data_IF_395433183251
#
_entry.id   IF_395433183251
#
_cell.length_a   1.000
_cell.length_b   1.000
_cell.length_c   1.000
_cell.angle_alpha   90.00
_cell.angle_beta   90.00
_cell.angle_gamma   90.00
#
_symmetry.space_group_name_H-M   'P 1'
#
loop_
_entity.id
_entity.type
_entity.pdbx_description
1 polymer ?
#
# COMPACT_ATOMS: atom_id res chain seq x y z
N UNK A 1 9.99 5.42 14.37
CA UNK A 1 10.42 4.39 14.59
C UNK A 1 11.00 4.37 13.52
N UNK A 2 10.30 4.22 12.03
CA UNK A 2 11.22 4.68 10.33
C UNK A 2 13.09 4.96 10.66
N UNK A 3 13.13 6.13 11.00
CA UNK A 3 14.53 6.56 11.10
C UNK A 3 15.27 5.90 11.76
N UNK A 4 15.07 5.55 12.82
CA UNK A 4 15.71 4.46 13.61
C UNK A 4 16.20 2.85 13.20
N UNK A 5 15.01 2.31 12.21
CA UNK A 5 15.06 1.11 11.35
C UNK A 5 16.03 1.14 10.75
N UNK A 6 16.08 2.46 9.63
CA UNK A 6 16.65 2.57 8.24
C UNK A 6 18.23 3.07 8.66
N UNK A 7 18.43 3.60 10.39
CA UNK A 7 19.81 3.76 10.72
C UNK A 7 20.38 2.10 10.62
N UNK A 8 19.85 1.36 11.64
CA UNK A 8 20.08 0.01 11.69
C UNK A 8 20.05 -0.66 10.56
N UNK A 9 19.59 -0.49 9.64
CA UNK A 9 19.85 -1.24 8.14
C UNK A 9 21.04 -0.97 7.55
N UNK A 10 21.19 0.77 7.42
CA UNK A 10 22.52 1.41 6.75
C UNK A 10 23.76 0.54 7.90
N UNK A 11 23.62 0.32 8.96
CA UNK A 11 24.69 -0.20 10.18
C UNK A 11 24.65 -1.23 10.01
N UNK A 12 24.31 -2.23 9.08
CA UNK A 12 23.93 -3.92 8.74
C UNK A 12 23.74 -4.44 10.12
N UNK A 13 22.94 -3.66 10.96
CA UNK A 13 21.97 -4.41 11.69
C UNK A 13 23.44 -4.59 13.41
N UNK A 14 24.12 -3.81 13.48
CA UNK A 14 25.51 -3.98 14.23
C UNK A 14 24.49 -3.62 15.78
N UNK A 15 23.63 -3.14 15.86
CA UNK A 15 22.99 -2.48 17.11
C UNK A 15 21.59 -2.26 17.81
N UNK A 16 20.91 -3.40 16.06
CA UNK A 16 19.76 -3.78 16.47
C UNK A 16 19.10 -3.79 17.92
N UNK A 17 19.52 -3.91 18.99
CA UNK A 17 18.79 -4.34 20.08
C UNK A 17 18.56 -2.59 20.80
N UNK A 18 19.43 -1.71 20.20
CA UNK A 18 19.03 -0.75 20.51
C UNK A 18 17.50 0.03 20.24
N UNK A 19 16.94 -0.89 19.19
CA UNK A 19 15.44 -0.95 19.15
C UNK A 19 14.75 -0.98 20.16
N UNK A 20 15.33 -1.69 21.13
CA UNK A 20 14.35 -2.25 21.90
C UNK A 20 14.45 -0.99 23.13
N UNK A 21 15.23 -0.27 23.22
CA UNK A 21 15.46 0.69 24.02
C UNK A 21 14.63 2.07 24.12
N UNK A 22 14.24 2.30 22.39
CA UNK A 22 13.16 3.76 22.53
C UNK A 22 11.96 3.38 22.88
N UNK A 23 11.45 2.44 23.14
CA UNK A 23 10.02 2.40 23.86
C UNK A 23 10.03 1.19 24.86
N UNK A 24 8.73 1.35 25.85
CA UNK A 24 8.42 0.29 26.36
C UNK A 24 8.07 -1.54 25.85
N UNK A 25 8.99 -2.22 25.89
CA UNK A 25 8.78 -3.36 24.64
C UNK A 25 7.36 -4.14 25.39
N UNK A 26 6.99 -4.04 26.12
CA UNK A 26 5.66 -4.67 26.77
C UNK A 26 4.52 -3.89 25.81
N UNK A 27 4.91 -2.89 25.29
CA UNK A 27 3.92 -2.20 24.38
C UNK A 27 3.62 -2.71 23.12
N UNK A 28 2.24 -3.52 23.08
CA UNK A 28 2.00 -4.09 21.57
C UNK A 28 2.62 -3.19 20.54
N UNK A 29 1.93 -1.97 20.42
CA UNK A 29 1.88 -1.21 19.14
C UNK A 29 3.32 -0.65 19.26
N UNK A 30 3.84 -0.80 20.21
CA UNK A 30 5.34 -0.89 19.67
C UNK A 30 6.18 -2.11 19.05
N UNK A 31 5.73 -2.96 19.69
CA UNK A 31 6.25 -4.44 19.07
C UNK A 31 5.94 -4.27 17.24
N UNK A 32 4.57 -3.94 17.21
CA UNK A 32 3.84 -4.30 16.05
C UNK A 32 4.59 -3.28 14.67
N UNK A 33 5.21 -2.08 15.46
CA UNK A 33 5.66 -0.58 14.47
C UNK A 33 6.95 -1.62 13.87
N UNK A 34 7.61 -1.98 15.75
CA UNK A 34 9.07 -2.22 15.12
C UNK A 34 9.20 -3.77 14.59
N UNK A 35 8.39 -4.56 14.45
CA UNK A 35 8.45 -5.87 13.39
C UNK A 35 7.85 -5.54 12.12
N UNK A 36 6.76 -4.54 11.84
CA UNK A 36 6.48 -4.01 10.18
C UNK A 36 7.63 -3.35 10.09
N UNK A 37 8.06 -2.19 10.68
CA UNK A 37 9.42 -1.11 9.81
C UNK A 37 10.40 -1.79 9.55
N UNK A 38 10.67 -2.99 10.42
CA UNK A 38 12.06 -4.02 10.13
C UNK A 38 12.10 -5.04 8.88
N UNK A 39 10.96 -5.56 8.86
CA UNK A 39 10.39 -6.50 7.68
C UNK A 39 10.34 -5.39 6.57
N UNK A 40 9.49 -4.63 6.39
CA UNK A 40 8.93 -3.48 5.13
C UNK A 40 10.36 -3.11 4.57
N UNK A 41 11.19 -2.21 5.45
CA UNK A 41 12.08 -1.23 5.15
C UNK A 41 13.66 -2.12 4.66
N UNK A 42 13.38 -3.49 4.80
CA UNK A 42 14.38 -4.61 4.66
C UNK A 42 14.14 -5.52 4.16
N UNK A 43 12.87 -5.32 2.69
CA UNK A 43 12.44 -5.99 1.62
C UNK A 43 13.79 -5.96 0.15
N UNK A 44 14.36 -5.05 0.55
CA UNK A 44 15.55 -4.81 -1.09
C UNK A 44 16.93 -5.87 -0.21
N UNK A 45 16.82 -6.08 0.58
CA UNK A 45 17.33 -7.47 1.43
C UNK A 45 17.50 -8.67 1.34
N UNK A 46 18.07 -9.91 1.19
CA UNK A 46 18.42 -11.24 0.44
C UNK A 46 17.92 -11.20 2.61
N UNK A 47 16.87 -11.75 2.92
CA UNK A 47 16.69 -12.24 4.81
C UNK A 47 16.47 -13.76 4.39
N UNK A 48 17.54 -14.35 5.37
CA UNK A 48 17.47 -15.61 5.65
C UNK A 48 16.97 -16.15 6.89
N UNK A 49 17.44 -17.11 7.57
CA UNK A 49 16.95 -17.99 9.01
C UNK A 49 17.92 -17.39 9.54
N UNK A 50 19.04 -17.25 9.60
CA UNK A 50 20.08 -16.91 10.34
C UNK A 50 19.93 -15.54 10.59
N UNK A 51 19.86 -14.40 9.96
CA UNK A 51 20.02 -13.04 9.98
C UNK A 51 19.58 -12.17 10.97
N UNK A 52 20.07 -10.89 11.60
CA UNK A 52 20.16 -10.70 12.73
C UNK A 52 18.88 -10.19 12.63
N UNK A 53 18.78 -9.73 11.72
CA UNK A 53 16.77 -8.45 12.05
C UNK A 53 15.56 -9.86 11.75
N UNK A 54 15.70 -10.78 11.32
CA UNK A 54 14.87 -12.26 11.51
C UNK A 54 15.02 -12.79 12.80
N UNK A 55 16.15 -12.94 13.04
CA UNK A 55 15.90 -13.30 14.97
C UNK A 55 15.83 -12.62 15.71
N UNK A 56 15.88 -11.05 15.51
CA UNK A 56 15.61 -9.98 16.09
C UNK A 56 13.95 -9.63 16.37
N UNK A 57 13.23 -10.20 14.90
CA UNK A 57 11.79 -9.63 14.92
C UNK A 57 11.01 -10.89 15.71
N UNK A 58 11.79 -12.28 15.25
CA UNK A 58 11.76 -13.50 15.32
C UNK A 58 11.28 -13.80 16.96
N UNK A 59 12.20 -13.20 18.08
CA UNK A 59 12.46 -13.09 19.43
C UNK A 59 10.67 -12.34 19.55
N UNK A 60 11.03 -10.57 18.94
CA UNK A 60 9.73 -10.26 19.41
C UNK A 60 8.36 -10.62 18.93
N UNK A 61 8.06 -11.82 17.82
CA UNK A 61 7.33 -12.54 17.74
C UNK A 61 6.62 -13.52 19.00
N UNK A 62 7.94 -13.87 18.87
CA UNK A 62 7.86 -14.91 19.96
C UNK A 62 7.52 -14.77 21.70
N UNK A 63 7.87 -13.92 21.78
CA UNK A 63 7.55 -12.96 23.54
C UNK A 63 6.31 -12.38 23.33
N UNK A 64 5.39 -12.49 22.15
CA UNK A 64 3.88 -11.83 22.26
C UNK A 64 2.85 -12.83 21.94
N UNK A 65 1.50 -12.62 22.85
CA UNK A 65 0.79 -13.18 22.83
C UNK A 65 -0.32 -13.37 21.52
N UNK A 66 0.11 -14.90 20.97
CA UNK A 66 -0.57 -14.95 19.54
C UNK A 66 -1.80 -15.77 19.69
N UNK A 67 -2.59 -15.78 20.34
CA UNK A 67 -4.05 -16.28 20.97
C UNK A 67 -5.13 -15.29 19.89
N UNK A 68 -4.88 -14.09 20.12
CA UNK A 68 -5.51 -13.39 19.60
C UNK A 68 -5.64 -13.12 18.40
N UNK A 69 -6.95 -13.20 17.06
CA UNK A 69 -6.72 -13.21 15.57
C UNK A 69 -6.09 -11.67 15.18
N UNK A 70 -6.55 -10.59 16.14
CA UNK A 70 -5.95 -9.54 15.71
C UNK A 70 -4.64 -9.06 16.07
N UNK A 71 -4.20 -9.82 17.22
CA UNK A 71 -2.70 -9.66 17.38
C UNK A 71 -1.68 -10.15 16.47
N UNK A 72 -2.20 -11.69 16.04
CA UNK A 72 -1.77 -12.46 14.84
C UNK A 72 -1.77 -11.72 13.69
N UNK A 73 -2.63 -10.53 13.00
CA UNK A 73 -2.57 -9.93 11.99
C UNK A 73 -1.93 -8.65 12.26
N UNK A 74 -1.96 -8.40 13.02
CA UNK A 74 -0.64 -6.63 13.55
C UNK A 74 0.95 -7.23 13.54
N UNK A 75 1.12 -8.79 13.83
CA UNK A 75 2.19 -8.98 13.80
C UNK A 75 3.04 -9.96 13.01
N UNK A 76 1.99 -10.38 12.34
CA UNK A 76 2.23 -11.84 11.23
C UNK A 76 2.29 -10.82 9.68
N UNK A 77 1.33 -9.98 9.34
CA UNK A 77 0.66 -9.73 8.25
C UNK A 77 2.37 -9.00 7.54
N UNK A 78 3.10 -8.17 8.09
CA UNK A 78 4.59 -8.06 7.09
C UNK A 78 5.40 -9.23 7.10
N UNK A 79 5.23 -10.37 7.66
CA UNK A 79 5.99 -11.34 6.97
C UNK A 79 5.42 -11.62 5.82
N UNK A 80 4.32 -12.12 5.20
CA UNK A 80 3.08 -12.39 4.69
C UNK A 80 2.98 -11.50 3.50
N UNK A 81 3.12 -10.51 3.47
CA UNK A 81 3.50 -9.15 2.88
C UNK A 81 5.25 -9.05 2.18
N UNK A 82 6.08 -9.39 2.74
CA UNK A 82 6.96 -9.20 2.65
C UNK A 82 7.64 -10.86 1.84
N UNK A 83 6.75 -11.80 1.88
CA UNK A 83 7.07 -13.00 1.22
C UNK A 83 7.94 -14.20 1.66
N UNK A 84 8.09 -13.95 3.37
CA UNK A 84 9.12 -14.57 4.22
C UNK A 84 8.56 -15.58 5.12
N UNK A 85 7.69 -16.39 4.47
CA UNK A 85 6.66 -17.72 5.23
C UNK A 85 7.07 -18.43 4.26
N UNK A 86 7.13 -19.87 5.12
CA UNK A 86 6.75 -21.04 3.99
C UNK A 86 5.81 -20.89 2.57
N UNK A 87 6.08 -20.80 1.66
CA UNK A 87 4.54 -20.71 0.50
C UNK A 87 5.43 -21.65 -0.70
N UNK A 88 4.51 -22.45 -1.28
CA UNK A 88 5.20 -23.01 -2.54
C UNK A 88 5.95 -24.23 -2.75
N UNK A 89 6.06 -24.97 -1.20
CA UNK A 89 7.62 -25.73 -1.06
C UNK A 89 8.50 -25.10 -1.15
N UNK A 90 8.76 -23.66 -0.73
CA UNK A 90 9.85 -22.59 -0.53
C UNK A 90 10.03 -22.41 0.82
N UNK A 91 11.01 -23.17 1.76
CA UNK A 91 11.40 -22.53 2.87
C UNK A 91 11.87 -20.73 2.89
N UNK A 92 10.90 -20.29 3.76
CA UNK A 92 11.20 -18.81 3.78
C UNK A 92 11.98 -18.05 5.32
N UNK A 93 12.72 -17.35 5.46
CA UNK A 93 13.08 -16.90 6.34
C UNK A 93 12.44 -17.10 7.96
N UNK A 94 11.07 -17.34 8.01
CA UNK A 94 10.56 -17.56 9.04
C UNK A 94 9.59 -18.89 8.79
N UNK A 95 10.31 -20.42 8.72
CA UNK A 95 10.07 -21.41 8.54
C UNK A 95 8.92 -22.38 9.84
N UNK A 96 8.89 -21.68 10.66
CA UNK A 96 7.52 -22.05 11.35
C UNK A 96 6.57 -21.73 11.39
N UNK A 97 6.30 -20.53 10.22
CA UNK A 97 5.41 -19.84 10.29
C UNK A 97 4.20 -20.80 8.97
N UNK A 98 3.48 -21.28 9.40
CA UNK A 98 2.74 -21.92 8.02
C UNK A 98 1.05 -21.28 8.20
N UNK A 99 0.68 -20.98 7.10
CA UNK A 99 -0.25 -20.39 6.77
C UNK A 99 -1.20 -21.23 6.48
N UNK A 100 -2.58 -21.65 6.45
CA UNK A 100 -3.94 -22.24 5.69
C UNK A 100 -4.20 -21.07 4.60
N UNK A 101 -5.05 -21.39 3.53
CA UNK A 101 -5.13 -20.48 2.39
C UNK A 101 -5.96 -19.44 2.84
N UNK A 102 -6.62 -19.18 3.12
CA UNK A 102 -7.83 -18.79 4.20
C UNK A 102 -6.76 -17.57 5.57
N UNK A 103 -5.86 -18.36 6.02
CA UNK A 103 -5.59 -17.04 6.77
C UNK A 103 -4.23 -16.54 6.26
N UNK A 104 -3.87 -16.91 5.18
CA UNK A 104 -2.80 -15.90 4.49
C UNK A 104 -3.84 -14.99 3.65
N UNK A 105 -5.15 -15.21 3.15
CA UNK A 105 -5.53 -14.23 2.46
C UNK A 105 -5.83 -13.30 3.85
N UNK A 106 -6.29 -13.92 4.83
CA UNK A 106 -6.59 -12.12 5.97
C UNK A 106 -5.56 -11.57 5.99
N UNK A 107 -3.76 -12.81 5.82
CA UNK A 107 -3.01 -11.61 5.98
C UNK A 107 -2.70 -10.51 5.81
N UNK A 108 -2.63 -11.34 4.10
CA UNK A 108 -2.24 -10.31 2.66
C UNK A 108 -3.80 -9.35 3.02
N UNK A 109 -4.39 -9.39 2.65
CA UNK A 109 -6.05 -7.86 3.28
C UNK A 109 -5.55 -7.13 4.08
N UNK A 110 -4.84 -7.50 5.07
CA UNK A 110 -4.29 -6.54 6.19
C UNK A 110 -3.37 -5.39 6.10
N UNK A 111 -2.82 -6.11 5.11
CA UNK A 111 -1.59 -5.06 4.25
C UNK A 111 -2.35 -3.64 3.64
N UNK A 112 -3.55 -3.85 3.77
CA UNK A 112 -4.32 -2.58 2.78
C UNK A 112 -5.06 -1.99 4.11
N UNK A 113 -4.76 -2.27 5.47
CA UNK A 113 -5.13 -1.24 6.45
C UNK A 113 -4.05 -0.17 6.56
N UNK A 114 -5.19 0.99 7.08
CA UNK A 114 -4.68 2.50 6.93
C UNK A 114 -3.30 2.24 7.90
N UNK A 115 -3.12 1.78 8.95
CA UNK A 115 -2.02 1.41 9.28
C UNK A 115 -0.64 1.23 8.89
N UNK A 116 -0.93 -0.21 7.92
CA UNK A 116 0.43 -0.66 6.81
C UNK A 116 0.64 0.78 6.14
N UNK A 117 -0.24 1.02 5.39
CA UNK A 117 0.05 1.96 4.37
C UNK A 117 1.04 3.08 4.15
N UNK A 118 1.26 3.43 5.64
CA UNK A 118 1.87 4.52 5.97
C UNK A 118 3.84 3.68 5.82
N UNK A 119 3.63 2.39 5.56
CA UNK A 119 4.72 1.65 5.20
C UNK A 119 5.45 1.52 3.59
N UNK A 120 4.44 1.19 3.27
CA UNK A 120 4.23 1.15 1.57
C UNK A 120 4.90 2.44 1.04
N UNK A 121 4.45 3.21 1.64
CA UNK A 121 5.00 5.00 0.54
C UNK A 121 5.95 4.72 1.22
N UNK A 122 6.98 4.14 1.27
CA UNK A 122 8.91 4.10 0.83
C UNK A 122 9.96 4.84 0.06
N UNK A 123 9.56 3.13 -0.73
CA UNK A 123 10.29 3.12 -1.87
C UNK A 123 9.15 2.95 -2.82
N UNK A 124 9.29 2.64 -4.25
CA UNK A 124 9.22 2.17 -5.21
C UNK A 124 8.82 0.56 -5.23
N UNK A 125 10.02 -0.02 -5.22
CA UNK A 125 9.74 -1.42 -4.86
C UNK A 125 8.78 -2.42 -3.70
N UNK A 126 8.95 -1.16 -2.59
CA UNK A 126 7.76 -1.66 -1.43
C UNK A 126 6.25 -1.62 -1.99
N UNK A 127 6.38 0.01 -2.54
CA UNK A 127 5.19 0.51 -3.06
C UNK A 127 4.45 -0.79 -4.42
N UNK A 128 5.32 -0.90 -4.91
CA UNK A 128 4.99 -2.16 -5.99
C UNK A 128 4.89 -3.38 -5.57
N UNK A 129 4.94 -4.01 -4.46
CA UNK A 129 4.84 -4.95 -3.82
C UNK A 129 3.17 -5.10 -3.07
N UNK A 130 3.22 -3.51 -2.74
CA UNK A 130 1.81 -3.43 -2.40
C UNK A 130 0.65 -2.97 -3.12
N UNK A 131 1.18 -2.77 -4.36
CA UNK A 131 -0.18 -2.86 -5.36
C UNK A 131 -0.38 -3.94 -6.14
N UNK A 132 0.96 -4.85 -6.04
CA UNK A 132 0.86 -6.29 -6.57
C UNK A 132 -0.04 -7.36 -5.61
N UNK A 133 0.08 -6.92 -4.30
CA UNK A 133 -1.00 -7.90 -3.47
C UNK A 133 -2.09 -8.62 -3.76
N UNK A 134 -2.45 -7.37 -4.23
CA UNK A 134 -3.95 -7.33 -4.74
C UNK A 134 -4.54 -8.91 -5.68
N UNK A 135 -3.46 -8.89 -6.02
CA UNK A 135 -3.66 -10.37 -6.76
C UNK A 135 -4.17 -11.78 -5.98
N UNK A 136 -4.14 -11.45 -4.50
CA UNK A 136 -3.93 -12.22 -3.56
C UNK A 136 -5.33 -12.04 -2.87
N UNK A 137 -5.54 -10.70 -3.11
CA UNK A 137 -7.48 -11.24 -2.19
C UNK A 137 -8.35 -10.46 -3.19
N UNK A 138 -8.51 -10.27 -4.17
CA UNK A 138 -9.32 -10.66 -5.67
C UNK A 138 -9.34 -11.52 -6.26
N UNK A 139 -9.82 -12.92 -5.57
CA UNK A 139 -10.19 -13.82 -6.56
C UNK A 139 -11.42 -13.48 -7.55
N UNK A 140 -11.17 -13.91 -8.44
CA UNK A 140 -12.03 -14.01 -9.73
C UNK A 140 -13.53 -13.64 -10.30
N UNK A 141 -14.49 -13.91 -8.96
CA UNK A 141 -15.55 -14.25 -8.99
C UNK A 141 -16.46 -12.53 -8.51
N UNK A 142 -16.21 -12.28 -7.34
CA UNK A 142 -16.71 -10.94 -6.33
C UNK A 142 -15.91 -9.80 -6.18
N UNK A 143 -15.74 -9.26 -7.99
CA UNK A 143 -15.33 -7.60 -7.07
C UNK A 143 -16.05 -7.03 -6.36
N UNK A 144 -15.45 -6.63 -5.27
CA UNK A 144 -16.20 -5.57 -4.12
C UNK A 144 -14.95 -4.73 -4.12
N UNK A 145 -15.77 -3.51 -5.27
CA UNK A 145 -14.54 -2.66 -5.57
C UNK A 145 -14.12 -1.53 -3.86
N UNK A 146 -15.04 -1.91 -3.02
CA UNK A 146 -14.79 -1.19 -1.70
C UNK A 146 -13.38 -1.66 -1.28
N UNK A 147 -12.71 -2.96 -2.00
CA UNK A 147 -11.90 -3.64 -1.07
C UNK A 147 -10.19 -3.21 -1.50
N UNK A 148 -10.40 -2.30 -2.87
CA UNK A 148 -9.12 -1.55 -3.48
C UNK A 148 -8.37 -0.59 -2.47
N UNK A 149 -7.38 -0.98 -2.51
CA UNK A 149 -6.19 0.17 -1.11
C UNK A 149 -6.10 1.20 -2.02
N UNK A 150 -6.19 1.43 -3.56
CA UNK A 150 -6.47 3.12 -3.77
C UNK A 150 -7.78 3.84 -3.96
N UNK A 151 -8.79 2.82 -3.36
CA UNK A 151 -10.05 3.48 -3.26
C UNK A 151 -9.99 3.93 -1.76
N UNK A 152 -9.34 3.53 -1.15
CA UNK A 152 -9.32 3.92 0.50
C UNK A 152 -9.11 5.39 0.87
N UNK A 153 -10.60 6.13 0.71
CA UNK A 153 -10.97 7.33 0.89
C UNK A 153 -9.78 8.36 1.62
N UNK A 154 -9.35 8.03 2.85
CA UNK A 154 -9.01 8.88 3.78
C UNK A 154 -6.94 8.60 3.45
N UNK A 155 -6.77 8.03 2.67
CA UNK A 155 -5.29 7.85 2.02
C UNK A 155 -5.03 7.95 0.52
N UNK A 156 -5.91 8.15 -0.10
CA UNK A 156 -6.05 8.50 -1.47
C UNK A 156 -5.11 9.57 -1.77
N UNK A 157 -5.12 10.58 -1.20
CA UNK A 157 -4.55 11.77 -1.26
C UNK A 157 -3.00 11.67 -1.30
N UNK A 158 -2.55 11.05 0.17
CA UNK A 158 -1.08 10.56 0.08
C UNK A 158 -0.82 9.44 -0.75
N UNK A 159 -1.36 8.61 -1.25
CA UNK A 159 -0.73 7.83 -2.57
C UNK A 159 -0.93 8.30 -3.72
N UNK A 160 -1.60 9.52 -4.29
CA UNK A 160 -1.69 9.99 -5.53
C UNK A 160 -0.56 11.32 -5.49
N UNK A 161 -0.65 11.97 -4.38
CA UNK A 161 0.89 12.49 -4.26
C UNK A 161 2.16 11.70 -4.55
N UNK A 162 2.10 10.83 -3.93
CA UNK A 162 3.59 9.40 -3.91
C UNK A 162 3.19 9.14 -5.27
N UNK A 163 2.37 9.16 -6.06
CA UNK A 163 2.83 8.41 -7.42
C UNK A 163 2.94 9.28 -8.65
N UNK A 164 2.79 10.34 -8.26
CA UNK A 164 3.11 11.58 -8.72
C UNK A 164 3.87 12.40 -8.62
N UNK A 165 4.49 12.16 -7.46
CA UNK A 165 5.02 12.81 -6.67
C UNK A 165 7.03 13.33 -7.90
N UNK A 166 6.93 12.96 -8.95
CA UNK A 166 8.01 13.13 -10.24
C UNK A 166 7.53 14.01 -11.11
N UNK A 167 6.03 14.92 -11.36
CA UNK A 167 5.40 15.58 -11.64
C UNK A 167 5.36 14.56 -13.04
N UNK A 168 4.98 13.16 -13.33
CA UNK A 168 5.23 12.36 -14.39
C UNK A 168 4.59 11.26 -13.81
N UNK A 169 3.66 10.44 -15.29
CA UNK A 169 3.02 9.22 -15.37
C UNK A 169 3.66 7.92 -15.07
N UNK A 170 4.79 7.91 -14.58
CA UNK A 170 5.25 6.90 -14.67
C UNK A 170 4.88 5.50 -13.72
N UNK A 171 4.67 5.80 -12.65
CA UNK A 171 3.92 4.75 -11.83
C UNK A 171 2.85 4.76 -12.08
N UNK A 172 2.14 5.54 -12.52
CA UNK A 172 0.83 5.17 -12.77
C UNK A 172 0.51 4.19 -14.01
N UNK A 173 1.32 3.97 -15.41
CA UNK A 173 1.39 3.53 -16.34
C UNK A 173 1.82 2.19 -15.96
N UNK A 174 2.67 2.29 -14.82
CA UNK A 174 3.40 0.54 -14.02
C UNK A 174 1.66 0.08 -13.87
N UNK A 175 1.46 0.68 -12.68
CA UNK A 175 0.09 0.37 -11.80
C UNK A 175 -1.23 -0.29 -12.98
N UNK A 176 -1.53 0.55 -14.15
CA UNK A 176 -2.31 0.41 -14.88
C UNK A 176 -1.74 -0.59 -15.80
N UNK A 177 -0.62 -1.51 -16.59
CA UNK A 177 -0.08 -2.26 -17.31
C UNK A 177 -0.21 -3.02 -16.02
N UNK A 178 0.11 -3.50 -14.74
CA UNK A 178 -0.35 -4.50 -13.51
C UNK A 178 -1.47 -4.96 -13.63
N UNK A 179 -2.68 -3.89 -13.37
CA UNK A 179 -4.22 -3.79 -14.16
C UNK A 179 -4.52 -4.89 -15.14
N UNK A 180 -4.27 -4.32 -16.55
CA UNK A 180 -4.39 -5.13 -17.51
C UNK A 180 -3.98 -6.47 -17.76
N UNK A 181 -2.82 -6.88 -16.89
CA UNK A 181 -2.30 -8.21 -17.18
C UNK A 181 -2.82 -9.07 -15.89
N UNK A 182 -3.07 -8.72 -15.02
CA UNK A 182 -3.99 -8.96 -13.67
C UNK A 182 -5.51 -9.67 -13.84
N UNK A 183 -5.71 -8.46 -14.44
CA UNK A 183 -7.49 -8.66 -14.39
C UNK A 183 -7.90 -7.99 -15.77
N UNK A 184 -7.49 -8.81 -16.65
CA UNK A 184 -7.90 -8.09 -18.49
C UNK A 184 -10.04 -7.49 -18.15
N UNK A 185 -10.67 -8.64 -17.81
CA UNK A 185 -11.58 -8.72 -18.20
C UNK A 185 -12.93 -7.45 -17.29
N UNK A 186 -11.54 -6.84 -16.10
CA UNK A 186 -12.50 -5.29 -15.55
C UNK A 186 -11.38 -4.06 -15.78
N UNK A 187 -9.94 -4.54 -16.50
CA UNK A 187 -9.26 -3.05 -16.76
C UNK A 187 -9.74 -1.64 -16.81
N UNK A 188 -10.67 -1.47 -17.52
CA UNK A 188 -11.41 -0.19 -18.11
C UNK A 188 -12.22 0.00 -17.07
N UNK A 189 -12.88 -0.79 -15.76
CA UNK A 189 -13.64 -0.41 -15.08
C UNK A 189 -12.79 0.22 -13.64
N UNK A 190 -11.97 -0.68 -13.94
CA UNK A 190 -10.85 -0.29 -12.22
C UNK A 190 -10.10 0.69 -12.79
N UNK A 191 -9.45 0.67 -13.73
CA UNK A 191 -8.41 2.05 -13.96
C UNK A 191 -9.08 3.63 -14.73
N UNK A 192 -10.12 3.73 -15.32
CA UNK A 192 -11.52 4.42 -15.21
C UNK A 192 -11.32 5.16 -14.08
N UNK A 193 -11.78 4.30 -12.90
CA UNK A 193 -11.89 4.43 -11.33
C UNK A 193 -10.90 5.02 -10.70
N UNK A 194 -9.63 4.46 -10.95
CA UNK A 194 -8.38 4.85 -10.01
C UNK A 194 -7.86 6.23 -10.83
N UNK A 195 -8.27 6.35 -12.67
CA UNK A 195 -7.89 7.82 -13.06
C UNK A 195 -8.81 9.10 -12.67
N UNK A 196 -9.94 8.54 -12.37
CA UNK A 196 -11.50 9.52 -11.51
C UNK A 196 -10.35 9.72 -10.20
N UNK A 197 -10.46 9.22 -9.61
CA UNK A 197 -10.07 9.77 -7.61
C UNK A 197 -8.44 10.20 -8.12
N UNK A 198 -7.53 9.80 -8.91
CA UNK A 198 -6.28 10.52 -8.95
C UNK A 198 -6.18 11.82 -9.72
N UNK A 199 -7.27 12.11 -10.67
CA UNK A 199 -7.64 13.77 -11.33
C UNK A 199 -8.58 14.23 -10.00
N UNK A 200 -8.93 14.29 -9.11
CA UNK A 200 -9.83 14.72 -8.04
C UNK A 200 -8.71 15.40 -7.23
N UNK A 201 -7.95 14.62 -6.36
CA UNK A 201 -6.81 14.57 -6.03
C UNK A 201 -5.65 15.75 -5.94
N UNK A 202 -5.22 15.63 -7.79
CA UNK A 202 -4.74 16.49 -8.45
C UNK A 202 -5.13 17.70 -8.42
N UNK A 203 -6.44 17.87 -8.75
CA UNK A 203 -7.18 18.84 -8.90
C UNK A 203 -6.92 19.68 -7.19
N UNK A 204 -7.00 18.76 -6.35
CA UNK A 204 -6.74 19.79 -5.06
C UNK A 204 -5.86 19.90 -4.41
N UNK A 205 -4.73 19.60 -5.29
CA UNK A 205 -3.02 20.10 -4.75
C UNK A 205 -3.24 21.57 -4.90
N UNK A 206 -2.09 22.26 -3.90
CA UNK A 206 -1.61 23.80 -3.34
C UNK A 206 -1.58 23.99 -5.02
N UNK A 207 -0.18 23.53 -5.68
CA UNK A 207 -0.24 23.43 -7.22
C UNK A 207 -0.58 22.76 -8.13
N UNK A 208 -1.84 22.60 -8.62
CA UNK A 208 -1.73 21.97 -9.36
C UNK A 208 -1.25 21.81 -10.92
N UNK A 209 -0.67 20.29 -11.37
CA UNK A 209 0.05 19.62 -12.23
C UNK A 209 -1.64 19.71 -13.65
N UNK A 210 -1.31 20.32 -14.10
CA UNK A 210 -2.48 20.63 -15.41
C UNK A 210 -2.41 19.77 -16.36
N UNK A 211 -1.00 19.64 -16.93
CA UNK A 211 -1.06 17.94 -17.52
C UNK A 211 -1.13 16.71 -16.93
N UNK A 212 -0.88 16.98 -16.00
CA UNK A 212 -1.17 15.38 -14.95
C UNK A 212 -2.54 15.19 -15.08
N UNK A 213 -3.45 16.63 -14.85
CA UNK A 213 -4.66 16.74 -14.89
C UNK A 213 -5.53 16.40 -16.10
N UNK A 214 -5.30 16.91 -16.72
CA UNK A 214 -5.26 16.06 -18.28
C UNK A 214 -5.23 15.05 -18.70
N UNK A 215 -3.78 14.50 -18.47
CA UNK A 215 -3.69 13.05 -19.26
C UNK A 215 -4.05 12.25 -18.29
N UNK A 216 -4.55 12.29 -16.94
CA UNK A 216 -5.88 11.58 -15.74
C UNK A 216 -6.90 11.31 -16.49
N UNK A 217 -7.42 12.43 -16.78
CA UNK A 217 -9.25 12.96 -17.29
C UNK A 217 -9.24 12.63 -18.49
N UNK A 218 -8.21 12.65 -19.35
CA UNK A 218 -8.30 11.90 -20.84
C UNK A 218 -8.34 10.46 -20.93
N UNK A 219 -7.80 10.13 -20.07
CA UNK A 219 -7.86 8.06 -19.75
C UNK A 219 -9.00 7.87 -19.60
N UNK A 220 -9.84 8.85 -18.78
CA UNK A 220 -11.26 8.77 -18.60
C UNK A 220 -11.84 8.37 -19.89
N UNK A 221 -11.92 7.61 -20.50
CA UNK A 221 -12.42 7.48 -21.97
C UNK A 221 -14.26 7.13 -21.96
N UNK A 222 -14.98 7.12 -20.76
CA UNK A 222 -16.17 6.17 -20.95
C UNK A 222 -16.58 6.75 -18.71
N UNK A 223 -17.78 7.58 -18.93
CA UNK A 223 -18.12 7.89 -17.39
C UNK A 223 -18.80 7.06 -16.71
N UNK A 224 -19.34 5.69 -17.50
CA UNK A 224 -20.66 4.83 -17.05
C UNK A 224 -19.44 4.16 -15.89
N UNK A 225 -18.83 4.04 -15.73
CA UNK A 225 -17.74 3.50 -14.25
C UNK A 225 -17.76 4.44 -13.81
N UNK A 226 -17.96 5.76 -13.76
CA UNK A 226 -17.78 6.84 -12.30
C UNK A 226 -19.51 7.30 -12.40
N UNK A 227 -20.10 6.57 -11.61
CA UNK A 227 -20.99 6.73 -10.97
C UNK A 227 -21.18 7.37 -9.53
N UNK A 228 -22.39 7.50 -9.47
CA UNK A 228 -22.72 7.82 -7.60
C UNK A 228 -22.04 6.66 -6.97
N UNK A 229 -21.61 5.75 -7.19
CA UNK A 229 -21.35 4.57 -5.88
C UNK A 229 -19.72 5.26 -6.46
N UNK A 230 -18.63 6.04 -7.01
CA UNK A 230 -17.70 5.93 -7.29
C UNK A 230 -17.80 7.34 -6.03
N UNK A 231 -18.66 7.76 -5.22
CA UNK A 231 -18.07 9.06 -4.38
C UNK A 231 -17.77 8.77 -2.86
N UNK A 232 -18.09 7.13 -2.72
CA UNK A 232 -17.11 6.97 -1.51
C UNK A 232 -15.66 6.31 -1.37
N UNK A 233 -15.20 6.81 -2.77
CA UNK A 233 -13.82 6.90 -2.93
C UNK A 233 -12.98 8.41 -2.81
N UNK A 234 -13.69 8.76 -2.89
CA UNK A 234 -12.96 10.44 -2.74
C UNK A 234 -13.78 11.11 -1.98
N UNK A 235 -12.64 11.62 -0.51
CA UNK A 235 -13.21 12.19 0.66
C UNK A 235 -13.63 13.81 0.04
N UNK A 236 -14.56 14.27 -0.25
CA UNK A 236 -14.60 15.59 -0.65
C UNK A 236 -14.29 16.87 0.56
N UNK A 237 -14.94 16.62 1.87
CA UNK A 237 -15.28 17.12 2.74
C UNK A 237 -14.17 18.89 2.73
N UNK A 238 -13.06 18.75 2.64
CA UNK A 238 -12.08 19.62 3.03
C UNK A 238 -11.39 19.91 1.48
N UNK A 239 -11.42 19.29 0.69
CA UNK A 239 -11.06 19.52 -0.84
C UNK A 239 -12.02 20.18 -1.83
N UNK A 240 -13.78 19.84 -1.71
CA UNK A 240 -14.24 20.20 -2.48
C UNK A 240 -14.18 21.54 -3.33
N UNK A 241 -14.22 22.50 -2.69
CA UNK A 241 -13.81 24.00 -3.49
C UNK A 241 -12.79 24.05 -4.26
N UNK A 242 -11.23 23.46 -3.55
CA UNK A 242 -10.57 23.86 -4.24
C UNK A 242 -10.84 23.12 -5.74
N UNK A 243 -11.06 21.97 -5.64
CA UNK A 243 -11.25 20.48 -6.83
C UNK A 243 -12.42 21.19 -7.70
N UNK A 244 -13.40 22.05 -7.42
CA UNK A 244 -14.54 22.53 -7.98
C UNK A 244 -13.74 23.88 -9.15
N UNK A 245 -12.99 24.52 -8.04
CA UNK A 245 -12.09 25.85 -8.86
C UNK A 245 -11.12 25.68 -9.93
N UNK A 246 -10.55 24.65 -9.52
CA UNK A 246 -9.18 23.80 -10.38
C UNK A 246 -9.63 23.17 -11.61
N UNK A 247 -11.40 22.55 -11.69
CA UNK A 247 -12.00 22.08 -12.48
C UNK A 247 -12.97 22.79 -13.74
N UNK A 248 -13.11 24.01 -13.16
CA UNK A 248 -14.04 25.76 -13.75
C UNK A 248 -12.76 25.67 -14.36
N UNK A 249 -11.49 26.45 -13.61
CA UNK A 249 -10.42 27.27 -14.24
C UNK A 249 -10.13 25.85 -15.73
N UNK A 250 -9.90 24.79 -15.56
CA UNK A 250 -9.60 23.96 -16.83
C UNK A 250 -10.46 23.26 -17.43
N UNK A 251 -11.96 23.85 -17.43
CA UNK A 251 -13.05 23.48 -18.51
C UNK A 251 -12.94 23.83 -19.97
N UNK A 252 -12.29 24.58 -20.37
CA UNK A 252 -12.15 24.72 -21.64
C UNK A 252 -11.36 24.40 -21.87
N UNK A 253 -10.19 23.77 -21.24
CA UNK A 253 -8.95 22.77 -21.81
C UNK A 253 -9.25 21.31 -21.93
N UNK A 254 -10.24 20.82 -21.06
CA UNK A 254 -10.52 19.24 -20.19
C UNK A 254 -11.28 19.06 -21.65
N UNK A 255 -12.41 20.05 -21.68
CA UNK A 255 -13.73 19.74 -22.25
C UNK A 255 -13.96 20.29 -23.94
N UNK A 256 -12.54 20.15 -24.28
CA UNK A 256 -12.36 20.48 -26.52
C UNK A 256 -12.38 19.07 -26.49
N UNK A 257 -13.82 19.38 -27.15
CA UNK A 257 -14.72 18.72 -28.44
C UNK A 257 -14.15 17.35 -28.92
#
# INVERSE_FOLDING_TARGET
MRSQVCKTIENNFTDINRLLLMKKISDLNYKQDLVACSIIYSMDQELFLEHPLVRFTSNIIGSTELDRIIVQMDMLAPIVFAHLHNKDGKVGAYPRLQFSENRYRQLACFSFSSYFINYTLYNDAVFMVWIMSFRYTCMKNEFVTSCYPLTVNKLNRRICQYIFRNGDMKLSNIIDKFIADAYPAQVDEVTHILHFIWTVYLCAEENPNVELIKANYDFIRNSKHISKDSAPFVLLDDIREQVLKTLNDLKDHLCRN
#
